data_IF_522835600289
#
_entry.id   IF_522835600289
#
_cell.length_a   1.000
_cell.length_b   1.000
_cell.length_c   1.000
_cell.angle_alpha   90.00
_cell.angle_beta   90.00
_cell.angle_gamma   90.00
#
_symmetry.space_group_name_H-M   'P 1'
#
loop_
_entity.id
_entity.type
_entity.pdbx_description
1 polymer ?
#
# COMPACT_ATOMS: atom_id res chain seq x y z
N UNK A 1 8.38 5.97 -9.40
CA UNK A 1 7.75 5.96 -10.48
C UNK A 1 8.69 6.78 -11.45
N UNK A 2 9.30 7.10 -12.49
CA UNK A 2 10.31 7.64 -13.25
C UNK A 2 9.07 9.03 -13.89
N UNK A 3 8.00 8.54 -14.26
CA UNK A 3 7.04 9.72 -15.05
C UNK A 3 6.66 10.37 -13.83
N UNK A 4 6.89 10.50 -12.63
CA UNK A 4 6.51 11.04 -11.06
C UNK A 4 7.82 12.13 -10.97
N UNK A 5 8.73 11.39 -11.20
CA UNK A 5 9.92 12.24 -10.86
C UNK A 5 10.23 13.68 -12.36
N UNK A 6 10.15 13.02 -13.33
CA UNK A 6 9.98 13.95 -14.37
C UNK A 6 8.88 14.61 -14.33
N UNK A 7 7.93 14.56 -14.00
CA UNK A 7 6.89 15.78 -14.21
C UNK A 7 6.34 16.87 -12.67
N UNK A 8 7.28 15.86 -11.68
CA UNK A 8 7.71 17.31 -10.70
C UNK A 8 8.76 18.33 -10.70
N UNK A 9 9.74 17.43 -11.73
CA UNK A 9 11.11 18.82 -12.25
C UNK A 9 10.81 19.98 -12.07
N UNK A 10 9.96 20.60 -12.59
CA UNK A 10 9.01 21.33 -12.69
C UNK A 10 8.97 22.38 -11.72
N UNK A 11 8.79 21.65 -10.61
CA UNK A 11 8.50 21.75 -9.14
C UNK A 11 9.67 22.19 -8.32
N UNK A 12 10.46 21.32 -8.66
CA UNK A 12 12.14 21.42 -8.34
C UNK A 12 12.98 22.90 -8.11
N UNK A 13 12.72 23.21 -9.70
CA UNK A 13 12.98 24.22 -10.00
C UNK A 13 12.45 25.66 -9.27
N UNK A 14 11.01 25.28 -9.16
CA UNK A 14 10.14 26.43 -8.88
C UNK A 14 10.30 26.43 -7.25
N UNK A 15 11.20 25.65 -6.28
CA UNK A 15 11.03 25.82 -5.20
C UNK A 15 12.85 25.31 -4.64
N UNK A 16 13.86 25.81 -5.50
CA UNK A 16 15.19 25.63 -5.06
C UNK A 16 15.45 25.70 -3.91
N UNK A 17 16.27 24.72 -3.52
CA UNK A 17 16.80 24.53 -2.76
C UNK A 17 15.81 24.33 -1.07
N UNK A 18 14.55 24.23 -1.07
CA UNK A 18 13.50 23.50 -0.60
C UNK A 18 12.70 21.92 -1.03
N UNK A 19 13.03 21.52 -1.85
CA UNK A 19 11.95 20.72 -2.96
C UNK A 19 13.55 19.74 -3.09
N UNK A 20 13.20 18.44 -2.75
CA UNK A 20 14.41 17.33 -3.48
C UNK A 20 13.29 16.29 -3.45
N UNK A 21 13.84 15.90 -4.84
CA UNK A 21 12.87 14.47 -5.17
C UNK A 21 14.25 13.57 -5.54
N UNK A 22 13.76 12.46 -5.06
CA UNK A 22 14.11 10.91 -5.55
C UNK A 22 13.48 10.12 -5.79
N UNK A 23 13.74 9.76 -6.83
CA UNK A 23 13.60 8.35 -7.31
C UNK A 23 13.79 6.62 -6.95
N UNK A 24 13.12 6.39 -5.59
CA UNK A 24 13.35 4.86 -4.87
C UNK A 24 11.99 5.02 -4.43
N UNK A 25 11.83 3.79 -3.95
CA UNK A 25 10.87 3.04 -2.93
C UNK A 25 10.99 4.21 -1.62
N UNK A 26 9.72 4.46 -1.05
CA UNK A 26 9.37 4.99 0.11
C UNK A 26 10.31 4.66 1.46
N UNK A 27 9.94 2.95 1.44
CA UNK A 27 11.11 2.32 2.24
C UNK A 27 12.49 2.58 2.75
N UNK A 28 12.80 3.15 1.56
CA UNK A 28 14.37 3.54 1.69
C UNK A 28 14.39 5.33 2.26
N UNK A 29 13.63 5.54 2.51
CA UNK A 29 13.30 6.91 2.98
C UNK A 29 14.62 7.31 3.97
N UNK A 30 14.87 6.26 4.82
CA UNK A 30 16.06 6.06 6.29
C UNK A 30 17.28 6.55 5.22
N UNK A 31 17.56 5.84 4.53
CA UNK A 31 18.98 5.59 3.79
C UNK A 31 19.17 6.89 2.99
N UNK A 32 18.14 7.19 2.46
CA UNK A 32 18.69 8.74 1.66
C UNK A 32 18.48 9.96 2.96
N UNK A 33 17.70 9.89 3.99
CA UNK A 33 18.15 11.20 5.51
C UNK A 33 19.49 10.66 5.89
N UNK A 34 19.80 9.05 5.78
CA UNK A 34 21.24 9.10 6.74
C UNK A 34 22.25 9.86 5.76
N UNK A 35 22.32 9.68 4.17
CA UNK A 35 22.89 9.95 3.28
C UNK A 35 23.43 11.42 3.24
N UNK A 36 22.39 12.44 3.52
CA UNK A 36 21.92 13.77 3.42
C UNK A 36 22.35 14.66 5.10
N UNK A 37 23.31 13.25 5.99
CA UNK A 37 23.09 13.98 7.51
C UNK A 37 22.03 14.39 8.06
N UNK A 38 20.51 13.66 8.06
CA UNK A 38 19.41 14.30 8.22
C UNK A 38 19.17 13.50 9.30
N UNK A 39 19.75 13.82 10.97
CA UNK A 39 19.33 12.84 11.98
C UNK A 39 17.63 12.81 12.38
N UNK A 40 16.85 13.73 11.89
CA UNK A 40 15.20 13.76 12.44
C UNK A 40 14.43 14.98 11.16
N UNK A 41 13.67 14.87 11.46
CA UNK A 41 12.39 15.55 10.68
C UNK A 41 11.10 15.94 11.55
N UNK A 42 10.52 17.03 11.11
CA UNK A 42 9.52 17.44 11.73
C UNK A 42 8.42 16.82 11.38
N UNK A 43 7.97 15.80 10.24
CA UNK A 43 6.82 15.38 9.67
C UNK A 43 7.28 14.52 8.70
N UNK A 44 6.50 13.49 8.33
CA UNK A 44 6.23 12.70 7.50
C UNK A 44 4.96 12.32 6.95
N UNK A 45 4.51 12.50 5.67
CA UNK A 45 3.38 12.37 4.88
C UNK A 45 4.00 11.26 4.21
N UNK A 46 2.88 10.46 4.07
CA UNK A 46 2.76 9.04 3.13
C UNK A 46 1.57 9.17 2.58
N UNK A 47 1.25 9.31 1.21
CA UNK A 47 0.43 9.40 0.27
C UNK A 47 0.67 8.10 -0.48
N UNK A 48 -0.05 6.93 -0.30
CA UNK A 48 0.09 5.65 -0.45
C UNK A 48 -0.89 5.20 -2.00
N UNK A 49 -0.49 3.92 -3.00
CA UNK A 49 -1.42 3.87 -3.72
C UNK A 49 -1.13 4.14 -4.91
N UNK A 50 -1.79 4.28 -5.55
CA UNK A 50 -1.89 4.98 -7.15
C UNK A 50 -1.70 5.90 -7.31
N UNK A 51 -1.18 6.56 -8.65
CA UNK A 51 -0.94 7.90 -9.53
C UNK A 51 -1.69 8.41 -9.94
N UNK A 52 -3.04 9.75 -9.92
CA UNK A 52 -3.58 9.84 -11.02
C UNK A 52 -2.50 9.10 -12.34
N UNK A 53 -1.76 9.77 -13.17
CA UNK A 53 -0.95 9.27 -13.64
C UNK A 53 -0.94 7.83 -14.51
N UNK A 54 -0.56 6.92 -13.24
CA UNK A 54 -0.89 5.60 -13.68
C UNK A 54 -2.36 5.14 -14.02
N UNK A 55 -3.21 5.64 -13.18
CA UNK A 55 -4.80 5.32 -14.05
C UNK A 55 -5.12 5.89 -14.81
N UNK A 56 -4.93 7.44 -15.33
CA UNK A 56 -5.35 7.90 -16.77
C UNK A 56 -4.26 7.55 -17.98
N UNK A 57 -3.30 6.55 -17.96
CA UNK A 57 -2.82 6.08 -19.27
C UNK A 57 -2.94 4.63 -18.98
N UNK A 58 -3.74 4.24 -19.86
CA UNK A 58 -3.97 3.04 -20.65
C UNK A 58 -2.64 2.20 -20.82
N UNK A 59 -1.80 2.53 -21.15
CA UNK A 59 -0.38 2.24 -21.48
C UNK A 59 0.04 1.12 -20.42
N UNK A 60 -0.01 2.00 -19.21
CA UNK A 60 0.67 1.41 -17.38
C UNK A 60 -0.05 0.48 -16.97
N UNK A 61 -1.35 0.13 -17.74
CA UNK A 61 -1.88 -1.25 -17.40
C UNK A 61 -2.58 -1.16 -15.75
N UNK A 62 -2.82 0.16 -14.85
CA UNK A 62 -3.22 0.17 -13.77
C UNK A 62 -4.99 -0.20 -13.57
N UNK A 63 -5.54 0.37 -14.73
CA UNK A 63 -7.33 0.52 -15.09
C UNK A 63 -8.04 -0.28 -16.02
N UNK A 64 -8.77 -0.73 -15.45
CA UNK A 64 -10.02 -1.75 -16.07
C UNK A 64 -10.85 -1.04 -17.07
N UNK A 65 -10.88 0.50 -16.60
CA UNK A 65 -11.47 1.14 -17.57
C UNK A 65 -11.35 1.11 -19.15
N UNK A 66 -9.86 1.19 -19.63
CA UNK A 66 -9.10 1.28 -20.57
C UNK A 66 -8.72 0.35 -21.04
N UNK A 67 -8.70 0.12 -22.32
CA UNK A 67 -7.45 -1.63 -22.07
C UNK A 67 -6.42 -1.29 -22.58
N UNK A 68 -5.34 -1.65 -22.30
CA UNK A 68 -4.20 -1.78 -22.15
C UNK A 68 -3.05 -3.14 -21.95
N UNK A 69 -2.01 -2.67 -21.94
CA UNK A 69 -1.03 -3.85 -21.27
C UNK A 69 -1.16 -4.34 -20.37
N UNK A 70 -1.29 -5.70 -19.92
CA UNK A 70 -1.45 -6.12 -18.60
C UNK A 70 -0.01 -6.04 -17.57
N UNK A 71 0.66 -4.78 -17.71
CA UNK A 71 1.96 -3.86 -16.69
C UNK A 71 1.88 -4.28 -15.46
N UNK A 72 1.25 -2.97 -14.73
CA UNK A 72 1.08 -2.40 -13.67
C UNK A 72 2.23 -2.32 -12.86
N UNK A 73 3.27 -2.12 -13.31
CA UNK A 73 4.47 -1.49 -12.46
C UNK A 73 5.13 -0.58 -12.34
N UNK A 74 4.71 0.01 -10.92
CA UNK A 74 5.08 1.62 -10.58
C UNK A 74 6.38 2.08 -11.06
N UNK A 75 7.20 1.08 -10.53
CA UNK A 75 8.83 1.42 -10.98
C UNK A 75 9.36 1.32 -12.42
N UNK A 76 8.24 0.84 -13.77
CA UNK A 76 8.18 0.81 -14.96
C UNK A 76 9.53 -0.11 -15.16
N UNK A 77 10.15 -0.76 -14.08
CA UNK A 77 11.00 -1.98 -14.39
C UNK A 77 10.40 -3.14 -13.48
N UNK A 78 11.24 -4.33 -13.29
CA UNK A 78 11.30 -5.89 -12.80
C UNK A 78 10.02 -6.35 -13.97
N UNK A 79 9.41 -7.44 -13.09
CA UNK A 79 8.35 -8.23 -13.62
C UNK A 79 6.97 -7.35 -13.88
N UNK A 80 6.57 -7.91 -14.87
CA UNK A 80 4.98 -7.37 -15.62
C UNK A 80 3.74 -8.35 -14.80
N UNK A 81 2.86 -7.66 -14.81
CA UNK A 81 1.72 -8.31 -14.19
C UNK A 81 1.26 -9.43 -15.19
N UNK A 82 1.73 -9.52 -16.35
CA UNK A 82 2.06 -10.35 -17.31
C UNK A 82 2.80 -11.64 -17.20
N UNK A 83 4.14 -11.23 -16.99
CA UNK A 83 5.39 -12.21 -16.86
C UNK A 83 4.55 -12.74 -15.57
N UNK A 84 4.32 -11.94 -14.24
CA UNK A 84 3.73 -12.82 -12.71
C UNK A 84 2.44 -13.74 -12.96
N UNK A 85 1.58 -14.04 -14.10
CA UNK A 85 -0.06 -14.31 -14.47
C UNK A 85 1.07 -15.31 -15.18
N UNK A 86 1.75 -15.39 -16.01
CA UNK A 86 2.14 -16.31 -16.97
C UNK A 86 2.56 -17.44 -16.50
N UNK A 87 4.25 -17.22 -15.34
CA UNK A 87 4.41 -17.80 -14.96
C UNK A 87 4.45 -18.36 -13.71
N UNK A 88 3.45 -17.71 -12.77
CA UNK A 88 3.15 -18.39 -11.10
C UNK A 88 2.28 -19.51 -11.22
N UNK A 89 2.64 -20.38 -10.31
CA UNK A 89 1.72 -21.37 -10.10
C UNK A 89 0.20 -20.95 -9.66
N UNK A 90 -0.69 -22.02 -10.15
CA UNK A 90 -2.04 -21.45 -9.50
C UNK A 90 -2.39 -21.48 -8.34
N UNK A 91 -1.79 -21.76 -7.52
CA UNK A 91 -1.89 -21.99 -6.04
C UNK A 91 -1.92 -20.42 -5.73
N UNK A 92 0.21 -19.45 -6.23
CA UNK A 92 0.25 -18.66 -5.97
C UNK A 92 -0.38 -17.80 -5.92
N UNK A 93 -1.18 -17.77 -7.51
CA UNK A 93 -2.35 -16.98 -8.10
C UNK A 93 -3.13 -16.95 -7.21
N UNK A 94 -3.84 -17.95 -6.48
CA UNK A 94 -5.36 -18.03 -5.41
C UNK A 94 -4.86 -17.52 -4.27
N UNK A 95 -3.82 -17.59 -4.23
CA UNK A 95 -3.26 -16.89 -2.19
C UNK A 95 -3.32 -15.30 -2.61
N UNK A 96 -2.36 -14.72 -3.79
CA UNK A 96 -2.40 -13.41 -3.75
C UNK A 96 -3.92 -13.13 -3.52
N UNK A 97 -4.52 -13.47 -4.69
CA UNK A 97 -6.17 -12.74 -5.01
C UNK A 97 -7.24 -13.12 -3.46
N UNK A 98 -6.73 -14.28 -2.64
CA UNK A 98 -7.14 -14.00 -1.22
C UNK A 98 -6.51 -12.78 -0.65
N UNK A 99 -5.23 -13.05 -0.57
CA UNK A 99 -4.71 -12.14 0.67
C UNK A 99 -5.06 -10.71 0.32
N UNK A 100 -4.71 -10.26 -1.04
CA UNK A 100 -4.95 -8.66 -1.13
C UNK A 100 -5.77 -8.86 -1.68
N UNK A 101 -6.66 -9.53 -2.31
CA UNK A 101 -8.35 -9.21 -2.73
C UNK A 101 -9.30 -9.03 -2.21
N UNK A 102 -8.97 -10.11 -0.84
CA UNK A 102 -10.17 -10.59 -0.21
C UNK A 102 -11.39 -11.19 -0.86
N UNK A 103 -10.91 -12.07 -2.08
CA UNK A 103 -11.66 -12.75 -2.81
C UNK A 103 -11.96 -14.13 -2.26
N UNK A 104 -13.27 -14.32 -2.04
CA UNK A 104 -13.51 -15.78 -1.66
C UNK A 104 -13.27 -17.19 -2.39
N UNK A 105 -13.68 -16.76 -3.80
CA UNK A 105 -13.42 -17.55 -4.43
C UNK A 105 -12.13 -17.66 -4.99
N UNK A 106 -11.15 -17.30 -4.64
CA UNK A 106 -9.85 -17.27 -4.95
C UNK A 106 -9.29 -18.06 -5.73
N UNK A 107 -9.25 -19.12 -5.60
CA UNK A 107 -8.81 -20.90 -6.07
C UNK A 107 -9.52 -20.65 -7.48
N UNK A 108 -11.09 -20.41 -7.26
CA UNK A 108 -11.74 -20.52 -8.96
C UNK A 108 -11.34 -19.44 -9.89
N UNK A 109 -11.19 -18.61 -9.55
CA UNK A 109 -10.13 -17.40 -10.52
C UNK A 109 -9.18 -17.94 -10.91
N UNK A 110 -8.22 -18.04 -10.03
CA UNK A 110 -6.85 -18.77 -10.26
C UNK A 110 -6.73 -19.60 -11.53
N UNK A 111 -8.02 -21.08 -11.34
CA UNK A 111 -7.94 -21.59 -11.86
C UNK A 111 -8.46 -21.11 -13.70
N UNK A 112 -9.62 -20.52 -13.50
CA UNK A 112 -9.62 -19.75 -15.18
C UNK A 112 -8.49 -19.00 -15.27
N UNK A 113 -7.96 -18.22 -14.81
CA UNK A 113 -6.43 -17.31 -15.23
C UNK A 113 -5.66 -18.35 -16.03
N UNK A 114 -5.19 -19.58 -15.19
CA UNK A 114 -4.21 -20.32 -15.73
C UNK A 114 -4.65 -21.21 -16.71
N UNK A 115 -5.91 -21.47 -17.33
CA UNK A 115 -6.64 -22.33 -17.95
C UNK A 115 -6.59 -21.04 -19.71
N UNK A 116 -6.67 -20.28 -19.25
CA UNK A 116 -7.28 -18.78 -20.31
C UNK A 116 -5.97 -18.86 -21.33
N UNK A 117 -5.12 -19.92 -21.80
CA UNK A 117 -4.05 -19.63 -22.43
C UNK A 117 -3.55 -18.25 -23.52
N UNK A 118 -4.73 -17.79 -23.44
CA UNK A 118 -5.25 -16.57 -24.77
C UNK A 118 -5.40 -15.10 -24.34
N UNK A 119 -5.03 -14.73 -23.29
CA UNK A 119 -5.63 -13.35 -23.09
C UNK A 119 -4.35 -12.53 -22.06
N UNK A 120 -3.33 -13.57 -21.72
CA UNK A 120 -2.08 -12.84 -20.85
C UNK A 120 -1.54 -11.86 -21.61
N UNK A 121 -2.16 -10.71 -22.44
CA UNK A 121 -1.29 -9.78 -22.66
C UNK A 121 -2.24 -8.19 -22.63
N UNK A 122 -3.93 -8.87 -22.31
CA UNK A 122 -4.67 -7.49 -22.31
C UNK A 122 -5.34 -7.29 -20.66
N UNK A 123 -6.15 -5.99 -20.78
CA UNK A 123 -6.66 -5.92 -19.21
C UNK A 123 -7.79 -6.36 -19.21
N UNK A 124 -8.39 -5.65 -20.47
CA UNK A 124 -9.97 -6.20 -20.73
C UNK A 124 -10.26 -8.27 -20.80
N UNK A 125 -8.62 -9.04 -21.45
CA UNK A 125 -9.11 -10.15 -21.57
C UNK A 125 -9.26 -10.98 -20.02
N UNK A 126 -7.95 -10.02 -19.29
CA UNK A 126 -8.19 -10.61 -17.64
C UNK A 126 -9.20 -10.18 -16.89
N UNK A 127 -9.94 -8.79 -17.46
CA UNK A 127 -11.31 -8.52 -16.56
C UNK A 127 -12.66 -9.34 -16.89
N UNK A 128 -12.20 -10.05 -17.93
CA UNK A 128 -13.69 -10.87 -18.71
C UNK A 128 -13.47 -12.26 -18.25
N UNK A 129 -12.43 -12.74 -18.26
CA UNK A 129 -11.93 -14.04 -17.57
C UNK A 129 -12.62 -14.34 -15.75
N UNK A 130 -12.23 -12.91 -15.31
CA UNK A 130 -12.34 -12.96 -13.87
C UNK A 130 -13.87 -13.06 -13.79
N UNK A 131 -14.56 -11.93 -14.45
CA UNK A 131 -15.85 -11.35 -14.14
C UNK A 131 -16.90 -12.53 -14.71
N UNK A 132 -16.48 -13.92 -15.41
CA UNK A 132 -17.44 -14.93 -15.98
C UNK A 132 -17.14 -15.83 -15.17
N UNK A 133 -15.54 -16.12 -14.74
CA UNK A 133 -15.31 -16.75 -13.50
C UNK A 133 -15.87 -16.29 -12.10
N UNK A 134 -16.67 -15.43 -12.12
CA UNK A 134 -17.35 -15.28 -10.10
C UNK A 134 -18.79 -14.63 -10.88
N UNK A 135 -19.72 -15.18 -12.04
CA UNK A 135 -21.01 -14.96 -12.72
C UNK A 135 -21.48 -13.40 -12.68
N UNK A 136 -20.26 -12.73 -12.34
CA UNK A 136 -20.37 -11.27 -12.80
C UNK A 136 -21.60 -10.88 -13.65
N UNK A 137 -22.69 -9.80 -13.27
CA UNK A 137 -23.64 -9.27 -14.36
C UNK A 137 -23.58 -7.70 -14.05
N UNK A 138 -23.55 -6.93 -15.44
CA UNK A 138 -23.77 -5.74 -15.49
C UNK A 138 -24.09 -5.03 -14.58
N UNK A 139 -25.46 -5.18 -14.15
CA UNK A 139 -26.31 -4.38 -12.61
C UNK A 139 -25.59 -4.66 -11.71
N UNK A 140 -24.56 -5.58 -11.37
CA UNK A 140 -24.01 -5.57 -9.72
C UNK A 140 -23.51 -4.54 -9.77
N UNK A 141 -23.74 -4.17 -8.34
CA UNK A 141 -23.00 -2.63 -7.53
C UNK A 141 -21.24 -2.64 -7.88
N UNK A 142 -21.05 -4.04 -7.17
CA UNK A 142 -19.35 -3.94 -7.52
C UNK A 142 -18.98 -5.20 -8.80
N UNK A 143 -17.83 -4.49 -9.23
CA UNK A 143 -16.95 -5.08 -9.95
C UNK A 143 -15.98 -6.00 -9.62
N UNK A 144 -15.89 -7.46 -9.60
CA UNK A 144 -14.77 -8.20 -8.50
C UNK A 144 -13.66 -7.95 -9.36
N UNK A 145 -13.53 -7.83 -11.11
CA UNK A 145 -12.07 -7.60 -11.33
C UNK A 145 -11.56 -6.74 -10.81
N UNK A 146 -12.49 -5.52 -10.06
CA UNK A 146 -11.09 -4.16 -9.68
C UNK A 146 -10.52 -4.90 -8.51
N UNK A 147 -11.38 -5.70 -7.57
CA UNK A 147 -10.54 -6.31 -6.56
C UNK A 147 -9.75 -7.17 -6.82
N UNK A 148 -9.41 -8.39 -7.86
CA UNK A 148 -8.92 -9.21 -8.52
C UNK A 148 -7.18 -8.01 -8.90
N UNK A 149 -7.32 -6.96 -9.90
CA UNK A 149 -6.31 -6.30 -10.50
C UNK A 149 -5.60 -5.44 -8.86
N UNK A 150 -6.50 -5.00 -8.18
CA UNK A 150 -5.72 -4.31 -6.99
C UNK A 150 -4.89 -6.08 -6.68
N UNK A 151 -5.58 -6.62 -6.11
CA UNK A 151 -4.19 -7.83 -5.18
C UNK A 151 -3.07 -7.87 -6.13
N UNK A 152 -3.11 -8.19 -7.67
CA UNK A 152 -2.10 -8.22 -8.35
C UNK A 152 -1.32 -7.54 -7.85
N UNK A 153 -1.45 -5.96 -8.17
CA UNK A 153 -0.91 -4.95 -7.77
C UNK A 153 -0.13 -4.63 -6.95
N UNK A 154 -0.81 -5.01 -5.87
CA UNK A 154 -0.62 -4.71 -4.20
C UNK A 154 0.81 -5.69 -4.52
N UNK A 155 0.62 -7.02 -4.93
CA UNK A 155 1.64 -8.41 -4.73
C UNK A 155 2.95 -7.80 -5.80
N UNK A 156 2.56 -7.24 -6.88
CA UNK A 156 3.80 -7.24 -7.96
C UNK A 156 4.53 -5.99 -7.16
N UNK A 157 3.92 -4.83 -6.47
CA UNK A 157 4.98 -4.23 -6.46
C UNK A 157 5.28 -4.19 -5.06
N UNK A 158 4.77 -5.33 -3.89
CA UNK A 158 4.95 -4.60 -3.03
C UNK A 158 4.81 -4.33 -2.00
N UNK A 159 3.52 -3.42 -2.22
CA UNK A 159 2.93 -2.13 -1.83
C UNK A 159 2.77 -2.10 0.11
N UNK A 160 2.52 -3.35 0.30
CA UNK A 160 1.91 -3.45 1.80
C UNK A 160 3.26 -3.57 2.64
N UNK A 161 4.63 -4.32 1.86
CA UNK A 161 5.68 -4.33 2.56
C UNK A 161 6.40 -3.21 2.91
N UNK A 162 6.17 -2.44 1.47
CA UNK A 162 6.76 -0.78 1.59
C UNK A 162 5.85 -0.15 2.32
N UNK A 163 4.88 -0.15 2.84
CA UNK A 163 4.56 0.54 3.71
C UNK A 163 4.44 0.43 5.11
N UNK A 164 4.53 -0.68 5.76
CA UNK A 164 5.37 -1.61 7.04
C UNK A 164 6.72 -0.99 6.95
N UNK A 165 7.81 -1.04 6.34
CA UNK A 165 8.90 -0.37 6.72
C UNK A 165 9.00 0.79 6.44
N UNK A 166 8.01 1.53 6.16
CA UNK A 166 8.28 2.55 5.61
C UNK A 166 7.72 3.76 7.17
N UNK A 167 6.76 2.94 7.61
CA UNK A 167 6.19 3.48 9.17
C UNK A 167 7.07 2.82 10.14
N UNK A 168 8.09 2.06 10.07
CA UNK A 168 9.21 2.13 10.68
C UNK A 168 10.31 2.99 10.73
N UNK A 169 10.35 3.22 9.64
CA UNK A 169 11.50 4.80 9.37
C UNK A 169 10.71 5.33 9.90
N UNK A 170 9.94 6.02 10.09
CA UNK A 170 8.90 7.03 10.29
C UNK A 170 9.22 7.30 11.92
N UNK A 171 8.98 6.16 12.41
CA UNK A 171 9.38 6.16 13.74
C UNK A 171 11.17 6.72 14.58
N UNK A 172 11.98 6.10 13.31
CA UNK A 172 13.37 6.56 13.91
C UNK A 172 13.48 8.04 13.48
N UNK A 173 13.17 8.35 12.53
CA UNK A 173 13.28 9.34 11.99
C UNK A 173 12.68 11.13 12.83
N UNK A 174 11.66 10.92 12.94
CA UNK A 174 10.51 11.56 13.73
C UNK A 174 11.00 12.43 14.90
N UNK A 175 11.27 13.05 14.96
CA UNK A 175 11.74 14.20 15.90
C UNK A 175 10.15 14.49 17.14
N UNK A 176 10.84 14.22 18.20
CA UNK A 176 9.74 15.01 19.24
C UNK A 176 8.67 16.08 18.58
N UNK A 177 7.68 15.77 19.14
CA UNK A 177 6.33 16.22 18.72
C UNK A 177 6.13 16.50 16.95
N UNK A 178 7.00 15.89 16.29
CA UNK A 178 7.21 16.02 15.01
C UNK A 178 5.85 14.79 14.62
N UNK A 179 5.14 15.12 13.20
CA UNK A 179 3.59 14.77 12.86
C UNK A 179 4.26 13.83 11.53
N UNK A 180 3.57 12.31 12.05
CA UNK A 180 3.30 11.10 10.74
C UNK A 180 1.89 11.47 10.64
N UNK A 181 1.61 11.08 8.95
CA UNK A 181 0.56 11.39 8.15
C UNK A 181 0.57 10.37 6.99
N UNK A 182 -0.87 9.54 7.21
CA UNK A 182 -0.56 8.40 6.02
C UNK A 182 -2.14 8.46 5.70
N UNK A 183 -2.87 8.82 4.26
CA UNK A 183 -3.15 8.79 3.31
C UNK A 183 -3.37 7.45 2.54
N UNK A 184 -4.39 6.38 3.03
CA UNK A 184 -4.71 4.90 2.88
C UNK A 184 -5.88 5.21 1.76
N UNK A 185 -5.93 4.59 0.91
CA UNK A 185 -7.11 4.05 -0.41
C UNK A 185 -7.75 2.72 0.01
N UNK A 186 -7.33 2.19 0.28
CA UNK A 186 -8.44 0.65 0.33
C UNK A 186 -8.19 0.04 2.24
N UNK A 187 -8.89 -0.81 2.68
CA UNK A 187 -8.97 -1.96 3.82
C UNK A 187 -7.91 -2.05 4.28
N UNK A 188 -6.87 -2.85 3.61
CA UNK A 188 -5.63 -3.52 3.77
C UNK A 188 -4.67 -2.38 4.57
N UNK A 189 -4.38 -1.36 3.37
CA UNK A 189 -3.53 -0.23 3.78
C UNK A 189 -4.39 0.22 5.38
N UNK A 190 -5.51 0.70 5.61
CA UNK A 190 -5.69 1.31 6.63
C UNK A 190 -6.00 0.33 7.71
N UNK A 191 -5.87 -1.09 7.98
CA UNK A 191 -5.31 -1.78 8.57
C UNK A 191 -4.05 -1.91 9.19
N UNK A 192 -3.66 -1.94 8.14
CA UNK A 192 -1.82 -1.68 9.05
C UNK A 192 -1.75 -0.45 9.50
N UNK A 193 -1.74 0.54 8.98
CA UNK A 193 -1.46 2.01 9.33
C UNK A 193 -2.25 2.04 10.86
N UNK A 194 -3.54 1.79 10.72
CA UNK A 194 -4.28 2.03 11.90
C UNK A 194 -3.59 0.68 13.27
N UNK A 195 -3.22 -0.15 13.18
CA UNK A 195 -2.76 -1.35 13.92
C UNK A 195 -1.13 -0.89 14.20
N UNK A 196 -0.47 -0.33 13.71
CA UNK A 196 0.88 0.36 13.78
C UNK A 196 0.51 1.40 14.85
N UNK A 197 -0.60 2.37 14.46
CA UNK A 197 -0.18 3.82 15.24
C UNK A 197 -1.29 3.38 16.64
N UNK A 198 -1.81 2.18 16.75
CA UNK A 198 -2.37 2.16 17.91
C UNK A 198 -1.37 1.31 18.81
N UNK A 199 -0.76 -0.04 18.34
CA UNK A 199 0.22 -0.46 18.68
C UNK A 199 1.49 0.56 19.59
N UNK A 200 2.22 1.32 18.62
CA UNK A 200 3.24 2.31 19.48
C UNK A 200 2.36 3.46 20.30
N UNK A 201 1.04 3.70 20.17
CA UNK A 201 0.13 4.50 21.24
C UNK A 201 0.57 3.65 22.40
N UNK A 202 1.04 2.47 22.68
CA UNK A 202 0.79 2.06 23.76
C UNK A 202 -1.09 1.33 24.08
N UNK A 203 -1.92 1.68 22.37
CA UNK A 203 -3.03 1.06 22.85
C UNK A 203 -3.16 -0.60 22.26
N UNK A 204 -2.00 -1.54 22.58
CA UNK A 204 -2.63 -2.86 22.59
C UNK A 204 -3.53 -3.49 23.09
N UNK A 205 -4.35 -4.83 22.09
CA UNK A 205 -5.54 -4.88 22.56
C UNK A 205 -5.81 -5.20 23.24
N UNK A 206 -7.12 -5.31 24.51
CA UNK A 206 -7.36 -6.07 25.40
C UNK A 206 -7.32 -7.43 25.79
N UNK A 207 -6.04 -7.51 25.77
CA UNK A 207 -5.76 -9.38 26.42
C UNK A 207 -7.32 -9.38 27.25
N UNK A 208 -7.59 -11.03 26.67
CA UNK A 208 -9.32 -11.55 27.16
C UNK A 208 -9.13 -11.34 28.55
N UNK A 209 -10.56 -10.67 28.94
CA UNK A 209 -11.00 -10.54 30.42
C UNK A 209 -10.65 -11.69 31.42
N UNK A 210 -9.58 -13.08 30.88
CA UNK A 210 -9.76 -13.78 31.54
C UNK A 210 -7.80 -14.26 31.92
N UNK A 211 -7.33 -13.49 30.78
CA UNK A 211 -6.12 -13.14 30.84
C UNK A 211 -4.99 -12.47 31.96
N UNK A 212 -4.31 -12.28 32.59
CA UNK A 212 -3.85 -11.70 34.13
C UNK A 212 -3.04 -10.53 32.84
N UNK A 213 -3.55 -8.99 33.32
CA UNK A 213 -2.85 -8.57 32.66
C UNK A 213 -1.40 -7.87 32.92
N UNK A 214 -0.44 -9.07 32.44
CA UNK A 214 0.77 -8.43 32.28
C UNK A 214 1.22 -6.79 31.66
N UNK A 215 1.57 -5.76 32.76
CA UNK A 215 1.83 -4.99 32.12
C UNK A 215 2.94 -4.57 31.60
N UNK A 216 3.03 -4.75 30.03
CA UNK A 216 4.11 -4.62 29.45
C UNK A 216 4.33 -3.33 29.40
N UNK A 217 5.05 -2.75 29.65
CA UNK A 217 5.46 -1.21 29.23
C UNK A 217 5.96 -1.09 27.93
N UNK A 218 5.41 -1.39 27.21
CA UNK A 218 5.48 -1.32 25.70
C UNK A 218 6.12 0.28 25.86
N UNK A 219 7.27 0.48 24.83
CA UNK A 219 7.94 2.01 25.00
C UNK A 219 6.59 3.03 23.90
N UNK A 220 5.65 4.39 24.37
CA UNK A 220 4.91 4.57 23.79
C UNK A 220 5.69 5.92 22.65
N UNK A 221 5.41 5.28 21.54
CA UNK A 221 6.36 6.07 20.92
C UNK A 221 5.71 7.23 20.00
N UNK A 222 4.46 6.88 20.29
CA UNK A 222 3.20 7.62 19.20
C UNK A 222 2.22 8.38 20.66
N UNK A 223 1.10 9.85 20.34
CA UNK A 223 0.05 10.44 21.20
C UNK A 223 -0.48 8.86 20.53
N UNK A 224 -1.73 8.88 21.19
CA UNK A 224 -2.78 9.07 20.74
C UNK A 224 -3.55 8.93 19.33
N UNK A 225 -3.91 8.37 18.73
CA UNK A 225 -4.22 8.60 17.35
C UNK A 225 -5.43 9.40 17.04
N UNK A 226 -5.92 10.41 16.06
CA UNK A 226 -6.38 10.99 16.21
C UNK A 226 -7.58 10.29 15.20
N UNK A 227 -8.90 10.90 15.67
CA UNK A 227 -9.81 10.33 14.46
C UNK A 227 -9.30 10.05 13.22
N UNK A 228 -10.15 9.60 12.42
CA UNK A 228 -9.55 9.12 10.78
C UNK A 228 -10.24 9.94 10.14
N UNK A 229 -10.02 11.01 9.45
CA UNK A 229 -10.39 12.03 8.45
C UNK A 229 -10.64 11.46 7.18
N UNK A 230 -12.03 11.71 6.60
CA UNK A 230 -12.20 11.45 5.18
C UNK A 230 -12.53 12.46 4.54
N UNK A 231 -12.44 12.60 2.91
CA UNK A 231 -13.34 13.26 2.02
C UNK A 231 -14.22 14.10 2.51
N UNK A 232 -14.30 15.37 2.43
CA UNK A 232 -15.88 15.99 2.75
C UNK A 232 -16.78 15.83 1.02
N UNK A 233 -17.94 16.31 1.27
CA UNK A 233 -18.79 16.41 0.12
C UNK A 233 -18.25 17.43 -0.68
N UNK A 234 -17.62 18.65 -0.63
CA UNK A 234 -17.25 19.90 -1.55
C UNK A 234 -15.78 19.07 -1.94
N UNK A 235 -14.88 18.65 -0.83
CA UNK A 235 -13.83 17.82 -2.00
C UNK A 235 -14.25 16.32 -3.02
N UNK A 236 -14.81 15.65 -2.22
CA UNK A 236 -15.68 14.42 -3.25
C UNK A 236 -16.59 15.11 -4.86
N UNK A 237 -16.90 16.34 -4.70
CA UNK A 237 -17.12 17.01 -5.93
C UNK A 237 -16.15 17.39 -7.15
N UNK A 238 -15.21 17.37 -6.22
CA UNK A 238 -13.86 18.34 -7.35
C UNK A 238 -12.97 16.87 -7.32
N UNK A 239 -13.26 15.54 -6.34
CA UNK A 239 -11.65 14.61 -6.76
C UNK A 239 -12.62 13.69 -6.15
N UNK A 240 -13.90 13.00 -7.36
CA UNK A 240 -14.29 11.56 -7.25
C UNK A 240 -13.19 10.71 -6.21
N UNK A 241 -11.79 10.71 -6.94
CA UNK A 241 -10.98 9.66 -6.01
C UNK A 241 -10.73 9.48 -4.79
N UNK A 242 -10.83 10.74 -4.36
CA UNK A 242 -10.71 10.94 -3.09
C UNK A 242 -11.81 9.84 -1.71
N UNK A 243 -13.03 9.68 -2.75
CA UNK A 243 -13.82 8.59 -1.88
C UNK A 243 -13.60 7.73 -1.18
N UNK A 244 -12.35 6.73 -1.16
CA UNK A 244 -11.53 5.98 -0.54
C UNK A 244 -10.65 6.41 0.40
N UNK A 245 -10.00 7.77 -0.07
CA UNK A 245 -9.26 8.47 1.19
C UNK A 245 -9.67 8.46 2.63
N UNK A 246 -8.69 7.64 3.38
CA UNK A 246 -8.48 7.84 5.05
C UNK A 246 -7.40 8.39 5.59
N UNK A 247 -7.27 9.50 6.12
CA UNK A 247 -6.28 10.40 6.50
C UNK A 247 -5.75 9.77 8.34
N UNK A 248 -5.12 9.58 8.35
CA UNK A 248 -4.61 9.31 9.89
C UNK A 248 -3.61 9.98 10.09
N UNK A 249 -3.52 10.35 11.58
CA UNK A 249 -2.29 11.33 12.27
C UNK A 249 -1.83 10.88 13.08
N UNK A 250 -0.62 10.72 13.59
CA UNK A 250 -0.29 10.55 15.45
C UNK A 250 1.35 11.64 15.33
N UNK A 251 1.20 11.88 16.78
CA UNK A 251 2.73 12.69 16.71
C UNK A 251 3.86 11.74 17.73
N UNK A 252 4.97 12.06 17.78
CA UNK A 252 5.79 11.58 18.39
C UNK A 252 6.12 11.77 19.78
N UNK A 253 6.07 10.97 20.77
CA UNK A 253 6.59 11.39 21.79
C UNK A 253 7.90 11.94 22.13
N UNK A 254 8.45 12.09 22.86
CA UNK A 254 9.59 12.37 23.96
C UNK A 254 10.09 10.63 24.02
N UNK A 255 9.60 9.47 24.31
CA UNK A 255 10.42 8.22 24.15
C UNK A 255 11.58 8.04 22.84
N UNK A 256 12.93 8.30 23.74
CA UNK A 256 13.81 7.68 22.71
C UNK A 256 13.43 6.66 21.73
N UNK A 257 14.00 6.63 20.40
CA UNK A 257 14.01 5.17 19.66
C UNK A 257 15.32 4.55 20.01
N UNK A 258 14.70 3.57 20.34
CA UNK A 258 15.77 2.12 20.52
C UNK A 258 15.64 1.13 19.67
N UNK A 259 16.94 0.64 18.81
CA UNK A 259 17.18 -0.67 18.23
C UNK A 259 16.60 -1.73 18.99
N UNK A 260 16.84 -2.07 20.36
CA UNK A 260 16.91 -3.33 21.66
C UNK A 260 15.24 -3.57 21.28
N UNK A 261 14.88 -2.90 21.52
CA UNK A 261 13.11 -3.55 21.70
C UNK A 261 12.73 -4.07 20.79
N UNK A 262 12.75 -5.41 21.28
CA UNK A 262 12.05 -6.90 20.85
C UNK A 262 10.65 -6.32 20.51
N UNK A 263 10.45 -5.73 19.15
CA UNK A 263 9.41 -5.64 18.60
C UNK A 263 8.24 -6.72 18.65
N UNK A 264 7.08 -6.54 18.76
CA UNK A 264 6.31 -7.92 18.64
C UNK A 264 6.46 -8.18 17.48
N UNK A 265 6.65 -9.24 16.84
CA UNK A 265 6.29 -9.91 15.54
C UNK A 265 4.80 -9.60 14.93
N UNK A 266 4.82 -8.63 14.34
CA UNK A 266 3.32 -8.18 13.75
C UNK A 266 2.62 -9.30 12.67
N UNK A 267 2.17 -10.41 13.21
CA UNK A 267 1.83 -11.47 12.01
C UNK A 267 0.62 -11.40 11.31
N UNK A 268 0.97 -10.45 10.63
CA UNK A 268 0.68 -10.51 9.01
C UNK A 268 1.46 -11.38 8.32
N UNK A 269 0.67 -12.78 7.66
CA UNK A 269 1.63 -13.45 7.22
C UNK A 269 2.41 -13.32 6.09
N UNK A 270 4.11 -12.83 6.31
CA UNK A 270 4.59 -12.71 5.74
C UNK A 270 4.71 -13.99 4.29
N UNK A 271 4.71 -13.35 3.40
CA UNK A 271 4.66 -14.35 2.07
C UNK A 271 5.55 -14.82 2.24
N UNK A 272 5.71 -15.84 1.45
CA UNK A 272 6.89 -16.81 1.81
C UNK A 272 8.00 -16.39 0.33
N UNK A 273 9.14 -15.84 0.81
CA UNK A 273 10.21 -15.17 0.08
C UNK A 273 10.15 -16.25 -0.38
N UNK A 274 10.45 -16.55 -1.73
CA UNK A 274 10.62 -16.78 -2.80
C UNK A 274 12.26 -16.89 -2.94
N UNK A 275 13.04 -18.01 -2.63
CA UNK A 275 14.27 -18.59 -2.97
C UNK A 275 14.39 -18.62 -4.10
N UNK A 276 15.86 -18.04 -4.63
CA UNK A 276 15.94 -17.53 -6.06
C UNK A 276 16.36 -18.87 -6.59
#
# INVERSE_FOLDING_TARGET
DPDAIREGASLVEKYKGRLRLVNDCFSNIGHHLDALDIKTVDGMVFDIGVSSMQIDRPERGFSIQADGPLDMRMAQAGLSAEELLNNAQEKDIADVLYLYGEERQSRRVATAIVRGTAFKRRLFRLAKVIRQSLGYRPFDKKDPAAHCFQAIRIHLNRELDELKDGLQTAERFLKTKGCLAVVTFHSLEDRIVKHFMREHAGQTGQVSRHQPVIPQQNPVFFSKPARPVRAGETELARNPRARSATLRAVYRTETPFSEDISRPDTHIPRSRRQSA
#
